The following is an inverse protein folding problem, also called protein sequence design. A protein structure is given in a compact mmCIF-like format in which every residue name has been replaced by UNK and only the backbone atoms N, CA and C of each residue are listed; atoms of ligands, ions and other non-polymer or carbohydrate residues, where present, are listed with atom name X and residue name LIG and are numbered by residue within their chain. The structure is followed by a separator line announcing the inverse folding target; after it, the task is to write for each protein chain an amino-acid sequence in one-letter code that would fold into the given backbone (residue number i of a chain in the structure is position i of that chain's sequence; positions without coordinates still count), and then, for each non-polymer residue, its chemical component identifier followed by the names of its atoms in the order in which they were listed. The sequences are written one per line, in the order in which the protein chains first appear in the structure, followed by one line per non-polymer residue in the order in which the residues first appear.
data_IF_412292036881
#
_entry.id   IF_412292036881
#
_cell.length_a   1.000
_cell.length_b   1.000
_cell.length_c   1.000
_cell.angle_alpha   90.00
_cell.angle_beta   90.00
_cell.angle_gamma   90.00
#
_symmetry.space_group_name_H-M   'P 1'
#
loop_
_entity.id
_entity.type
_entity.pdbx_description
1 polymer ?
#
# COMPACT_ATOMS: atom_id res chain seq x y z
N UNK A 1 -15.04 -8.27 7.86
CA UNK A 1 -14.72 -8.65 9.06
C UNK A 1 -13.21 -8.21 9.27
N UNK A 2 -12.80 -7.32 10.11
CA UNK A 2 -11.53 -6.67 9.88
C UNK A 2 -10.30 -7.73 10.55
N UNK A 3 -9.35 -8.12 10.38
CA UNK A 3 -8.80 -8.83 10.57
C UNK A 3 -7.57 -8.67 11.34
N UNK A 4 -7.38 -6.77 10.79
CA UNK A 4 -6.21 -6.48 11.34
C UNK A 4 -6.04 -5.91 12.94
N UNK A 5 -6.11 -5.22 13.64
CA UNK A 5 -5.22 -5.58 14.99
C UNK A 5 -5.72 -6.24 16.26
N UNK A 6 -6.55 -7.19 16.41
CA UNK A 6 -7.09 -8.08 17.83
C UNK A 6 -6.05 -8.92 17.72
N UNK A 7 -5.19 -9.54 16.70
CA UNK A 7 -4.70 -10.92 17.01
C UNK A 7 -2.84 -10.70 17.48
N UNK A 8 -2.64 -9.46 17.73
CA UNK A 8 -1.31 -9.29 17.77
C UNK A 8 -1.37 -8.39 19.48
N UNK A 9 -1.44 -9.74 20.58
CA UNK A 9 -1.40 -9.16 21.64
C UNK A 9 0.29 -8.92 22.47
N UNK A 10 1.55 -9.17 21.29
CA UNK A 10 2.79 -8.54 21.15
C UNK A 10 2.67 -6.75 21.73
N UNK A 11 4.13 -6.33 22.26
CA UNK A 11 3.95 -4.56 22.26
C UNK A 11 4.54 -4.39 20.82
N UNK A 12 3.88 -3.13 20.15
CA UNK A 12 4.30 -2.79 18.68
C UNK A 12 5.90 -2.41 18.92
N UNK A 13 6.49 -2.40 18.37
CA UNK A 13 7.69 -1.90 18.16
C UNK A 13 7.65 -0.21 17.52
N UNK A 14 7.89 0.76 18.25
CA UNK A 14 7.96 2.09 18.31
C UNK A 14 8.60 2.04 16.84
N UNK A 15 9.14 1.56 16.40
CA UNK A 15 9.96 1.97 14.51
C UNK A 15 9.44 1.18 14.01
N UNK A 16 7.83 0.82 14.23
CA UNK A 16 7.45 0.68 12.92
C UNK A 16 6.66 1.88 12.65
N UNK A 17 6.01 2.58 13.11
CA UNK A 17 5.46 4.04 13.56
C UNK A 17 6.41 5.08 12.40
N UNK A 18 7.76 4.67 12.86
CA UNK A 18 8.15 5.84 12.46
C UNK A 18 8.79 5.64 10.91
N UNK A 19 8.77 4.30 10.72
CA UNK A 19 9.39 3.54 9.30
C UNK A 19 8.04 3.73 8.05
N UNK A 20 6.87 3.98 8.49
CA UNK A 20 5.70 3.93 8.37
C UNK A 20 5.35 5.30 8.10
N UNK A 21 5.87 6.08 9.10
CA UNK A 21 5.60 7.75 8.34
C UNK A 21 6.59 8.56 7.86
N UNK A 22 8.08 8.14 7.76
CA UNK A 22 8.96 8.42 7.08
C UNK A 22 8.71 7.88 5.33
N UNK A 23 8.78 7.00 5.16
CA UNK A 23 8.38 6.21 4.11
C UNK A 23 6.91 7.42 3.12
N UNK A 24 5.71 7.65 4.15
CA UNK A 24 4.49 8.10 3.74
C UNK A 24 5.03 9.44 3.90
N UNK A 25 5.58 10.31 4.54
CA UNK A 25 6.47 11.80 4.41
C UNK A 25 6.92 11.63 2.92
N UNK A 26 7.78 10.90 2.70
CA UNK A 26 8.89 10.50 1.15
C UNK A 26 7.94 10.76 0.11
N UNK A 27 6.66 10.70 0.40
CA UNK A 27 5.57 10.79 -1.01
C UNK A 27 4.83 11.63 -1.09
N UNK A 28 4.65 11.55 -2.48
CA UNK A 28 3.59 13.13 -3.02
C UNK A 28 1.65 12.34 -3.30
N UNK A 29 2.25 11.27 -3.40
CA UNK A 29 0.55 10.56 -3.52
C UNK A 29 0.32 8.86 -2.73
N UNK A 30 -0.46 8.86 -2.63
CA UNK A 30 -0.89 7.45 -2.32
C UNK A 30 -1.90 6.75 -3.32
N UNK A 31 -1.04 5.77 -3.87
CA UNK A 31 -1.86 5.04 -5.03
C UNK A 31 -2.74 3.08 -4.09
N UNK A 32 -3.59 3.03 -4.11
CA UNK A 32 -4.36 2.09 -3.99
C UNK A 32 -5.68 1.23 -5.39
N UNK A 33 -5.89 0.16 -4.78
CA UNK A 33 -7.44 -0.24 -5.44
C UNK A 33 -8.67 -0.45 -4.19
N UNK A 34 -9.76 -0.21 -5.25
CA UNK A 34 -10.86 0.07 -4.97
C UNK A 34 -10.77 -0.83 -3.32
N UNK A 35 -10.77 -1.84 -2.96
CA UNK A 35 -10.95 -2.90 -1.86
C UNK A 35 -9.92 -2.63 -0.66
N UNK A 36 -8.80 -2.08 -1.13
CA UNK A 36 -7.90 -1.02 0.06
C UNK A 36 -8.62 -0.02 0.36
N UNK A 37 -9.45 1.17 -0.77
CA UNK A 37 -9.53 2.35 -0.20
C UNK A 37 -11.32 2.07 0.57
N UNK A 38 -11.84 1.25 0.60
CA UNK A 38 -13.11 0.44 1.41
C UNK A 38 -12.43 0.57 2.63
N UNK A 39 -11.23 -0.52 3.14
CA UNK A 39 -10.72 -0.91 4.39
C UNK A 39 -10.05 0.26 5.06
N UNK A 40 -9.29 1.45 4.30
CA UNK A 40 -8.53 2.68 4.59
C UNK A 40 -9.42 3.66 5.28
N UNK A 41 -10.57 3.93 4.17
CA UNK A 41 -11.20 5.04 4.57
C UNK A 41 -11.58 5.38 5.85
N UNK A 42 -12.47 4.22 6.21
CA UNK A 42 -13.19 4.47 7.42
C UNK A 42 -12.34 4.67 8.77
N UNK A 43 -11.00 3.61 8.82
CA UNK A 43 -9.76 3.40 9.51
C UNK A 43 -8.97 4.90 9.45
N UNK A 44 -8.52 5.33 8.81
CA UNK A 44 -7.49 6.91 8.78
C UNK A 44 -8.60 8.06 8.97
N UNK A 45 -9.93 8.08 8.56
CA UNK A 45 -10.87 9.34 8.37
C UNK A 45 -10.93 9.27 9.96
N UNK A 46 -11.45 8.04 10.97
CA UNK A 46 -11.82 8.81 12.23
C UNK A 46 -10.28 8.65 12.94
N UNK A 47 -8.78 8.97 12.82
CA UNK A 47 -7.45 9.62 13.47
C UNK A 47 -7.67 10.50 13.00
N UNK A 48 -7.00 11.26 13.83
CA UNK A 48 -5.99 12.55 13.62
C UNK A 48 -5.19 12.50 14.71
N UNK A 49 -4.47 13.55 14.86
CA UNK A 49 -3.63 14.16 16.19
C UNK A 49 -2.11 13.38 15.98
N UNK A 50 -1.87 12.76 15.01
CA UNK A 50 -0.41 12.23 15.10
C UNK A 50 0.07 11.98 13.16
N UNK A 51 1.44 12.34 13.38
CA UNK A 51 1.83 12.99 11.88
C UNK A 51 1.78 11.89 10.53
N UNK A 52 1.40 10.93 11.20
CA UNK A 52 0.85 9.63 10.42
C UNK A 52 -0.22 9.31 9.54
N UNK A 53 -1.10 9.74 10.28
CA UNK A 53 -2.66 9.83 10.20
C UNK A 53 -3.16 11.12 9.48
N UNK A 54 -2.31 12.45 10.05
CA UNK A 54 -2.43 13.87 9.60
C UNK A 54 -1.95 13.63 8.16
N UNK A 55 -1.01 13.35 7.91
CA UNK A 55 -0.29 12.97 6.56
C UNK A 55 -1.01 11.77 5.54
N UNK A 56 -1.53 10.43 6.25
CA UNK A 56 -2.91 9.79 5.33
C UNK A 56 -3.71 10.73 4.71
N UNK A 57 -4.16 11.18 5.85
CA UNK A 57 -5.88 11.92 5.42
C UNK A 57 -5.93 13.18 4.52
N UNK A 58 -4.43 14.02 4.56
CA UNK A 58 -4.15 15.47 3.78
C UNK A 58 -3.61 14.98 2.24
N UNK A 59 -2.73 13.66 1.99
CA UNK A 59 -1.62 13.34 0.85
C UNK A 59 -2.94 12.87 -0.24
N UNK A 60 -2.81 13.14 -1.43
CA UNK A 60 -3.37 12.86 -2.70
C UNK A 60 -3.37 11.24 -3.17
N UNK A 61 -4.53 11.09 -2.80
CA UNK A 61 -4.81 9.52 -3.25
C UNK A 61 -5.22 9.31 -4.60
N UNK A 62 -5.17 8.19 -5.66
CA UNK A 62 -5.16 7.96 -6.37
C UNK A 62 -6.66 6.46 -6.30
N UNK A 63 -7.09 5.90 -6.55
CA UNK A 63 -8.07 5.02 -6.60
C UNK A 63 -8.32 4.31 -7.89
N UNK A 64 -7.90 3.08 -8.04
CA UNK A 64 -7.75 2.46 -9.28
C UNK A 64 -9.11 1.79 -8.96
N UNK A 65 -10.12 1.64 -9.64
CA UNK A 65 -11.47 1.47 -9.75
C UNK A 65 -12.71 1.95 -11.04
N UNK A 66 -13.20 0.74 -11.15
CA UNK A 66 -14.18 1.01 -12.09
C UNK A 66 -15.76 0.95 -11.86
N UNK A 67 -16.20 0.91 -10.75
CA UNK A 67 -16.96 1.13 -9.89
C UNK A 67 -16.92 2.14 -8.37
N UNK A 68 -15.76 2.36 -8.11
CA UNK A 68 -16.13 3.70 -6.74
C UNK A 68 -16.83 4.60 -7.66
N UNK A 69 -18.19 5.19 -6.89
CA UNK A 69 -18.01 6.43 -6.99
C UNK A 69 -18.51 7.36 -5.20
N UNK A 70 -18.16 8.60 -5.92
CA UNK A 70 -18.52 9.81 -5.01
C UNK A 70 -17.25 9.28 -3.89
N UNK A 71 -16.24 8.97 -3.96
CA UNK A 71 -15.23 8.82 -2.37
C UNK A 71 -15.24 9.89 -1.24
N UNK A 72 -15.81 9.57 -0.40
CA UNK A 72 -15.65 10.36 1.08
C UNK A 72 -14.44 10.67 1.52
N UNK A 73 -13.27 10.11 1.29
CA UNK A 73 -12.00 10.74 2.05
C UNK A 73 -11.69 12.02 0.90
N UNK A 74 -11.32 12.63 1.59
CA UNK A 74 -10.41 13.94 1.24
C UNK A 74 -9.56 13.64 -0.01
N UNK A 75 -9.49 14.23 -1.08
CA UNK A 75 -7.77 14.72 -2.14
C UNK A 75 -8.32 12.89 -2.69
N UNK A 76 -8.90 12.40 -2.86
CA UNK A 76 -8.66 11.40 -3.68
C UNK A 76 -9.79 11.27 -5.00
N UNK A 77 -8.70 10.73 -5.84
CA UNK A 77 -9.29 11.20 -7.43
C UNK A 77 -9.14 9.00 -7.94
N UNK A 78 -10.27 8.85 -8.46
CA UNK A 78 -11.05 7.98 -9.18
C UNK A 78 -10.27 7.67 -10.63
N UNK A 79 -9.38 6.62 -10.42
CA UNK A 79 -8.70 6.37 -11.40
C UNK A 79 -9.83 5.45 -12.50
N UNK A 80 -10.94 5.23 -13.18
CA UNK A 80 -11.61 4.63 -13.44
C UNK A 80 -11.69 3.79 -15.15
N UNK A 81 -10.72 4.35 -15.46
CA UNK A 81 -9.96 3.69 -16.86
C UNK A 81 -8.68 4.29 -17.36
N UNK A 82 -8.05 3.08 -18.75
CA UNK A 82 -7.32 3.12 -18.60
C UNK A 82 -5.95 3.45 -17.68
N UNK A 83 -5.75 2.76 -16.56
CA UNK A 83 -5.22 3.11 -15.23
C UNK A 83 -3.58 3.38 -15.54
N UNK A 84 -2.73 2.29 -16.55
CA UNK A 84 -1.69 2.31 -17.01
C UNK A 84 -0.87 3.67 -17.12
N UNK A 85 -1.71 3.96 -18.26
CA UNK A 85 -1.32 5.60 -18.81
C UNK A 85 -1.24 6.54 -17.83
N UNK A 86 -2.67 6.38 -16.87
CA UNK A 86 -3.36 7.61 -15.70
C UNK A 86 -1.85 7.36 -14.87
N UNK A 87 -1.57 6.40 -14.19
CA UNK A 87 0.02 5.88 -13.74
C UNK A 87 1.16 6.54 -14.13
N UNK A 88 0.99 5.98 -15.49
CA UNK A 88 2.67 6.56 -16.43
C UNK A 88 2.47 7.53 -16.14
N UNK A 89 1.63 8.77 -16.27
CA UNK A 89 1.26 10.45 -16.80
C UNK A 89 1.55 10.96 -14.63
N UNK A 90 1.28 10.37 -14.08
CA UNK A 90 1.68 10.76 -12.80
C UNK A 90 2.66 10.66 -11.94
N UNK A 91 3.46 9.51 -12.26
CA UNK A 91 4.79 9.39 -12.29
C UNK A 91 5.97 10.46 -13.05
N UNK A 92 5.41 10.24 -13.84
CA UNK A 92 5.93 11.68 -14.83
C UNK A 92 6.05 13.21 -14.58
N UNK A 93 5.28 13.51 -13.86
CA UNK A 93 5.15 14.74 -12.78
C UNK A 93 6.57 15.04 -12.18
N UNK A 94 6.88 16.10 -12.15
CA UNK A 94 7.76 16.36 -11.10
C UNK A 94 7.37 16.15 -9.91
N UNK A 95 8.12 15.60 -8.54
CA UNK A 95 7.45 15.42 -7.10
C UNK A 95 8.60 13.86 -6.82
N UNK A 96 7.96 13.58 -5.77
CA UNK A 96 8.51 12.73 -4.92
C UNK A 96 7.85 11.48 -5.35
N UNK A 97 7.82 10.34 -4.55
CA UNK A 97 7.91 8.75 -4.84
C UNK A 97 5.98 8.64 -4.39
N UNK A 98 5.53 8.13 -5.21
CA UNK A 98 4.07 7.37 -5.37
C UNK A 98 3.81 6.26 -4.49
N UNK A 99 3.31 5.89 -3.38
CA UNK A 99 2.96 4.84 -2.60
C UNK A 99 2.27 4.24 -2.68
N UNK A 100 2.54 2.68 -3.22
CA UNK A 100 0.72 1.67 -3.19
C UNK A 100 0.51 1.18 -2.19
N UNK A 101 -0.67 1.25 -1.60
CA UNK A 101 -1.03 -0.03 -0.69
C UNK A 101 -2.22 -1.01 -1.18
N UNK A 102 -1.29 -1.70 -0.53
CA UNK A 102 -2.38 -3.47 -0.77
C UNK A 102 -1.34 -4.54 -2.57
N UNK A 103 -1.43 -5.22 -2.01
CA UNK A 103 -1.22 -6.29 -2.95
C UNK A 103 -2.09 -6.97 -4.22
N UNK A 104 -2.31 -7.00 -5.27
CA UNK A 104 -2.94 -7.72 -5.99
C UNK A 104 -3.38 -7.08 -7.30
N UNK A 105 -4.61 -6.48 -7.68
CA UNK A 105 -4.69 -6.12 -9.11
C UNK A 105 -4.16 -5.32 -9.48
N UNK A 106 -4.03 -4.13 -8.97
CA UNK A 106 -2.78 -2.60 -9.09
C UNK A 106 -1.26 -3.72 -8.83
N UNK A 107 -1.17 -4.17 -8.44
CA UNK A 107 0.10 -4.28 -8.02
C UNK A 107 0.70 -5.23 -9.48
N UNK A 108 -0.25 -6.21 -9.96
CA UNK A 108 -0.09 -6.64 -11.29
C UNK A 108 -0.13 -5.96 -12.21
N UNK A 109 -1.09 -4.88 -12.38
CA UNK A 109 -0.87 -3.70 -13.98
C UNK A 109 0.60 -2.97 -13.39
N UNK A 110 0.83 -2.52 -12.44
CA UNK A 110 2.45 -1.80 -12.29
C UNK A 110 3.31 -2.77 -12.92
N UNK A 111 3.40 -4.00 -12.44
CA UNK A 111 4.14 -5.04 -12.90
C UNK A 111 4.07 -5.33 -14.47
N UNK A 112 2.85 -5.49 -15.01
CA UNK A 112 2.98 -5.69 -16.56
C UNK A 112 2.97 -4.39 -17.24
N UNK A 113 3.05 -3.17 -16.25
CA UNK A 113 3.42 -2.33 -17.60
C UNK A 113 4.65 -1.40 -17.27
N UNK A 114 5.67 -1.71 -16.78
CA UNK A 114 7.18 -1.70 -15.98
C UNK A 114 6.66 -0.11 -14.89
N UNK A 115 5.67 -0.19 -14.21
CA UNK A 115 5.45 1.20 -13.18
C UNK A 115 5.65 0.75 -11.60
N UNK A 116 6.20 -0.41 -11.80
CA UNK A 116 6.30 -0.90 -10.18
C UNK A 116 8.35 -0.29 -10.05
N UNK A 117 8.79 0.57 -9.00
CA UNK A 117 10.07 0.37 -8.68
C UNK A 117 10.73 -0.46 -7.95
N UNK A 118 10.28 -0.47 -6.98
CA UNK A 118 10.38 -1.09 -5.63
C UNK A 118 9.52 -1.52 -4.97
N UNK A 119 9.26 -2.91 -3.81
CA UNK A 119 8.36 -3.32 -3.50
C UNK A 119 8.99 -3.60 -1.86
N UNK A 120 8.11 -2.87 -0.67
CA UNK A 120 7.85 -3.25 0.44
C UNK A 120 7.26 -3.96 0.84
N UNK A 121 7.93 -5.51 1.71
CA UNK A 121 6.92 -6.32 1.86
C UNK A 121 7.19 -6.28 3.49
N UNK A 122 6.27 -6.49 4.16
CA UNK A 122 6.03 -6.51 5.79
C UNK A 122 5.15 -7.67 6.36
N UNK A 123 6.38 -8.29 6.53
CA UNK A 123 5.95 -10.14 6.94
C UNK A 123 5.54 -10.01 8.50
N UNK A 124 4.53 -9.69 8.97
CA UNK A 124 3.91 -10.54 10.25
C UNK A 124 4.14 -11.83 10.62
N UNK A 125 4.57 -12.12 11.77
CA UNK A 125 5.11 -13.57 12.42
C UNK A 125 3.54 -13.97 13.03
N UNK A 126 2.61 -14.21 11.77
CA UNK A 126 1.62 -14.65 11.85
C UNK A 126 0.93 -15.14 10.96
N UNK A 127 0.18 -16.45 11.37
CA UNK A 127 -1.06 -16.78 10.30
C UNK A 127 -2.08 -16.57 9.97
N UNK A 128 -2.71 -15.89 9.07
CA UNK A 128 -3.97 -15.65 8.77
C UNK A 128 -5.18 -16.78 8.39
N UNK A 129 -5.51 -17.32 9.25
CA UNK A 129 -6.67 -18.36 8.13
C UNK A 129 -7.29 -18.21 7.20
N UNK A 130 -7.54 -18.27 6.62
CA UNK A 130 -8.39 -18.50 5.07
C UNK A 130 -9.45 -19.35 4.80
N UNK A 131 -10.18 -19.02 3.81
CA UNK A 131 -11.14 -19.98 3.38
C UNK A 131 -10.92 -20.53 2.18
N UNK A 132 -11.58 -22.01 1.95
CA UNK A 132 -11.33 -22.00 0.36
C UNK A 132 -11.62 -20.49 -0.51
N UNK A 133 -10.35 -20.54 -1.20
CA UNK A 133 -10.27 -19.63 -2.32
C UNK A 133 -10.11 -17.92 -2.07
N UNK A 134 -9.65 -17.94 -0.67
CA UNK A 134 -8.66 -16.72 -0.54
C UNK A 134 -7.25 -17.06 -0.79
N UNK A 135 -7.23 -15.91 -2.18
CA UNK A 135 -5.90 -16.01 -3.27
C UNK A 135 -4.76 -16.60 -2.17
N UNK A 136 -3.96 -17.17 -3.81
CA UNK A 136 -2.81 -16.48 -3.34
C UNK A 136 -2.00 -15.51 -3.32
N UNK A 137 -1.57 -14.82 -2.15
CA UNK A 137 -1.33 -13.32 -2.17
C UNK A 137 -0.15 -12.80 -3.71
N UNK A 138 0.37 -13.82 -4.23
CA UNK A 138 1.11 -13.07 -5.23
C UNK A 138 0.68 -13.34 -6.28
N UNK A 139 0.56 -12.31 -7.76
CA UNK A 139 0.05 -12.53 -9.04
C UNK A 139 0.82 -13.95 -9.38
N UNK A 140 -0.20 -14.68 -10.28
CA UNK A 140 0.31 -15.99 -11.30
C UNK A 140 1.42 -15.38 -12.09
N UNK A 141 1.43 -13.86 -12.48
CA UNK A 141 2.03 -13.11 -13.74
C UNK A 141 2.11 -11.96 -13.49
N UNK A 142 3.20 -11.23 -14.59
CA UNK A 142 4.33 -11.59 -15.10
C UNK A 142 5.02 -12.06 -13.69
N UNK A 143 6.46 -13.00 -14.21
CA UNK A 143 7.20 -13.27 -13.85
C UNK A 143 8.12 -11.20 -13.73
N UNK A 144 8.59 -11.54 -12.24
CA UNK A 144 9.31 -10.57 -12.44
C UNK A 144 10.30 -10.17 -11.48
N UNK A 145 11.75 -10.21 -11.47
CA UNK A 145 12.63 -10.12 -10.57
C UNK A 145 13.22 -9.36 -10.38
N UNK A 146 13.51 -9.72 -8.25
CA UNK A 146 13.78 -8.32 -7.67
C UNK A 146 14.72 -8.53 -6.94
N UNK A 147 16.03 -7.46 -7.02
CA UNK A 147 16.94 -7.49 -6.06
C UNK A 147 16.56 -6.79 -4.58
N UNK A 148 16.87 -7.70 -3.56
CA UNK A 148 16.79 -7.57 -2.08
C UNK A 148 18.21 -6.49 -1.48
N UNK A 149 17.63 -4.86 -1.80
CA UNK A 149 18.27 -3.78 -1.38
C UNK A 149 18.25 -3.55 0.28
N UNK A 150 16.76 -4.33 1.38
CA UNK A 150 17.18 -3.64 2.53
C UNK A 150 16.03 -4.68 3.40
N UNK A 151 16.38 -4.73 4.39
CA UNK A 151 16.08 -5.39 5.35
C UNK A 151 16.15 -5.07 6.87
N UNK A 152 14.74 -5.22 7.65
CA UNK A 152 14.86 -4.72 8.59
C UNK A 152 14.19 -5.91 9.91
N UNK A 153 14.52 -6.00 11.02
CA UNK A 153 13.72 -6.83 11.73
C UNK A 153 13.57 -6.36 12.93
N UNK A 154 12.03 -6.02 13.14
CA UNK A 154 11.41 -5.16 14.52
C UNK A 154 11.36 -6.66 15.87
N UNK A 155 11.80 -5.67 16.85
CA UNK A 155 11.52 -6.48 18.15
C UNK A 155 10.08 -7.19 18.01
N UNK A 156 8.81 -6.96 17.68
CA UNK A 156 7.74 -7.64 17.65
C UNK A 156 8.00 -8.85 16.66
N UNK A 157 8.86 -9.51 16.15
CA UNK A 157 9.37 -10.35 15.56
C UNK A 157 8.74 -10.25 13.25
N UNK A 158 8.38 -8.96 12.96
CA UNK A 158 7.79 -8.62 12.12
C UNK A 158 9.57 -8.29 11.67
N UNK A 159 9.21 -8.55 9.84
CA UNK A 159 10.15 -8.72 8.90
C UNK A 159 9.73 -7.45 7.64
N UNK A 160 10.35 -6.29 7.72
CA UNK A 160 10.34 -6.06 6.43
C UNK A 160 11.59 -6.08 5.63
N UNK A 161 11.15 -6.27 4.19
CA UNK A 161 12.19 -6.29 3.34
C UNK A 161 11.76 -5.17 2.55
N UNK A 162 12.68 -4.96 1.07
CA UNK A 162 12.75 -3.68 0.48
C UNK A 162 13.28 -4.34 -0.32
N UNK A 163 12.62 -4.61 -1.84
CA UNK A 163 13.35 -5.08 -3.06
C UNK A 163 13.25 -3.86 -3.93
N UNK A 164 14.00 -4.12 -5.13
CA UNK A 164 14.40 -3.33 -6.49
C UNK A 164 13.65 -3.81 -7.68
N UNK A 165 12.82 -3.00 -8.52
CA UNK A 165 12.97 -4.41 -9.90
C UNK A 165 13.81 -4.41 -10.48
N UNK A 166 14.61 -5.93 -10.60
CA UNK A 166 16.17 -5.61 -11.56
C UNK A 166 16.23 -5.89 -13.05
#
# INVERSE_FOLDING_TARGET
MNLWPTLDRRPTDERKYTIQTELLQACDAVLMGRRTYEQFAPAWQSRSGDALSDRMNTIPKYVVSTTLQDPDWANTTVISSDAAAAIRRLKEQPGQDIVQYGFGAVSTLLMENDLLDELHLWFHPLFVGGGPGDGVPFPTRPTTQFELIGSTILEDGMAILTYRVA
#
